data_IF_869492609522
#
_entry.id   IF_869492609522
#
_cell.length_a   1.000
_cell.length_b   1.000
_cell.length_c   1.000
_cell.angle_alpha   90.00
_cell.angle_beta   90.00
_cell.angle_gamma   90.00
#
_symmetry.space_group_name_H-M   'P 1'
#
loop_
_entity.id
_entity.type
_entity.pdbx_description
1 polymer ?
#
# COMPACT_ATOMS: atom_id res chain seq x y z
N UNK A 1 -4.99 -12.34 15.10
CA UNK A 1 -5.20 -12.41 14.27
C UNK A 1 -6.15 -13.31 13.24
N UNK A 2 -6.83 -12.83 12.49
CA UNK A 2 -7.54 -13.57 11.20
C UNK A 2 -7.28 -12.89 10.45
N UNK A 3 -7.97 -14.37 9.06
CA UNK A 3 -8.56 -14.56 7.66
C UNK A 3 -9.60 -15.01 7.82
N UNK A 4 -9.93 -15.57 6.45
CA UNK A 4 -10.99 -16.22 5.99
C UNK A 4 -11.09 -17.45 6.86
N UNK A 5 -10.09 -18.09 7.47
CA UNK A 5 -10.28 -19.53 7.80
C UNK A 5 -10.91 -19.93 8.62
N UNK A 6 -10.99 -18.32 9.60
CA UNK A 6 -12.03 -18.06 11.05
C UNK A 6 -13.32 -18.49 10.48
N UNK A 7 -13.43 -18.05 9.16
CA UNK A 7 -15.09 -17.96 9.12
C UNK A 7 -15.36 -16.89 9.04
N UNK A 8 -17.14 -16.94 9.30
CA UNK A 8 -17.76 -15.63 9.68
C UNK A 8 -17.65 -15.34 11.37
N UNK A 9 -17.24 -14.37 11.43
CA UNK A 9 -17.04 -13.91 12.40
C UNK A 9 -18.17 -12.95 13.79
N UNK A 10 -18.73 -13.34 14.97
CA UNK A 10 -19.07 -12.51 15.48
C UNK A 10 -18.03 -11.22 16.42
N UNK A 11 -18.45 -9.98 15.81
CA UNK A 11 -17.08 -9.15 16.10
C UNK A 11 -17.59 -8.35 17.53
N UNK A 12 -19.32 -8.46 18.12
CA UNK A 12 -20.03 -8.24 19.28
C UNK A 12 -19.27 -8.83 20.13
N UNK A 13 -19.27 -10.20 20.26
CA UNK A 13 -19.33 -11.19 21.49
C UNK A 13 -17.38 -10.91 21.19
N UNK A 14 -16.53 -10.76 19.99
CA UNK A 14 -15.10 -10.32 20.32
C UNK A 14 -14.99 -9.32 20.67
N UNK A 15 -15.23 -8.17 20.91
CA UNK A 15 -15.44 -6.70 21.85
C UNK A 15 -15.84 -7.21 23.21
N UNK A 16 -16.71 -8.00 23.67
CA UNK A 16 -17.48 -8.03 24.79
C UNK A 16 -16.27 -9.18 25.35
N UNK A 17 -15.42 -9.70 25.24
CA UNK A 17 -14.72 -11.09 25.60
C UNK A 17 -13.14 -10.07 25.79
N UNK A 18 -13.16 -8.94 25.27
CA UNK A 18 -11.63 -8.11 26.47
C UNK A 18 -10.64 -7.74 24.92
N UNK A 19 -11.26 -8.31 23.53
CA UNK A 19 -10.68 -8.17 22.39
C UNK A 19 -10.10 -6.77 22.52
N UNK A 20 -8.97 -5.93 22.41
CA UNK A 20 -8.26 -4.56 21.85
C UNK A 20 -8.34 -4.28 20.82
N UNK A 21 -7.55 -5.47 19.79
CA UNK A 21 -6.93 -4.84 18.46
C UNK A 21 -7.23 -6.41 17.28
N UNK A 22 -7.22 -6.27 16.27
CA UNK A 22 -7.10 -7.41 15.42
C UNK A 22 -6.66 -7.06 13.81
N UNK A 23 -5.39 -7.84 14.10
CA UNK A 23 -4.41 -7.79 12.61
C UNK A 23 -5.56 -8.39 11.83
N UNK A 24 -5.81 -8.16 10.28
CA UNK A 24 -6.60 -8.50 9.93
C UNK A 24 -5.72 -9.30 8.17
N UNK A 25 -5.60 -10.33 7.48
CA UNK A 25 -5.63 -10.29 6.64
C UNK A 25 -6.04 -9.84 5.37
N UNK A 26 -5.56 -8.75 4.39
CA UNK A 26 -6.57 -8.68 3.66
C UNK A 26 -6.41 -8.80 2.38
N UNK A 27 -5.18 -9.84 1.86
CA UNK A 27 -5.00 -10.65 0.51
C UNK A 27 -4.09 -11.05 1.04
N UNK A 28 -2.94 -11.88 -0.07
CA UNK A 28 -2.07 -12.78 -0.43
C UNK A 28 -2.03 -12.80 -2.05
N UNK A 29 -0.30 -13.07 -2.66
CA UNK A 29 0.03 -13.13 -3.88
C UNK A 29 -0.27 -14.96 -3.78
N UNK A 30 -0.78 -15.57 -5.10
CA UNK A 30 -1.22 -16.80 -5.73
C UNK A 30 0.23 -17.50 -5.49
N UNK A 31 0.43 -18.58 -5.25
CA UNK A 31 1.78 -19.15 -5.27
C UNK A 31 1.57 -19.87 -7.03
N UNK A 32 1.07 -20.07 -7.65
CA UNK A 32 0.78 -20.54 -9.10
C UNK A 32 0.64 -19.64 -9.98
N UNK A 33 0.11 -18.93 -9.84
CA UNK A 33 0.03 -17.45 -10.92
C UNK A 33 0.24 -15.84 -10.84
N UNK A 34 1.16 -16.47 -9.44
CA UNK A 34 1.36 -14.85 -8.99
C UNK A 34 0.64 -13.61 -8.95
N UNK A 35 -0.44 -13.85 -9.34
CA UNK A 35 -1.37 -12.74 -9.15
C UNK A 35 -2.36 -12.52 -7.16
N UNK A 36 -2.09 -11.38 -7.11
CA UNK A 36 -3.18 -10.52 -5.78
C UNK A 36 -4.19 -10.90 -5.75
N UNK A 37 -4.84 -11.66 -4.88
CA UNK A 37 -6.41 -11.98 -4.56
C UNK A 37 -6.36 -11.63 -2.89
N UNK A 38 -7.69 -10.33 -2.96
CA UNK A 38 -8.01 -10.43 -1.67
C UNK A 38 -8.75 -11.34 -0.39
N UNK A 39 -8.30 -11.08 0.32
CA UNK A 39 -9.19 -12.54 1.30
C UNK A 39 -10.38 -12.05 1.42
N UNK A 40 -11.31 -13.08 0.61
CA UNK A 40 -12.82 -13.15 1.23
C UNK A 40 -13.54 -12.30 2.12
N UNK A 41 -13.27 -12.35 3.71
CA UNK A 41 -13.43 -11.75 4.63
C UNK A 41 -13.24 -10.42 4.73
N UNK A 42 -11.88 -10.22 4.25
CA UNK A 42 -11.01 -8.85 4.55
C UNK A 42 -12.13 -8.00 5.13
N UNK A 43 -13.05 -7.58 3.82
CA UNK A 43 -13.80 -6.10 3.91
C UNK A 43 -14.64 -6.24 5.21
N UNK A 44 -15.48 -7.94 5.76
CA UNK A 44 -16.18 -8.05 6.30
C UNK A 44 -15.82 -7.69 7.74
N UNK A 45 -14.73 -8.28 7.75
CA UNK A 45 -13.96 -8.25 9.28
C UNK A 45 -13.05 -6.87 9.64
N UNK A 46 -12.66 -6.10 8.73
CA UNK A 46 -12.59 -4.90 8.68
C UNK A 46 -13.80 -3.77 9.15
N UNK A 47 -14.87 -3.96 8.61
CA UNK A 47 -15.81 -3.01 8.52
C UNK A 47 -16.14 -3.56 9.94
N UNK A 48 -16.89 -4.67 10.84
CA UNK A 48 -17.47 -5.21 11.67
C UNK A 48 -16.28 -4.84 13.38
N UNK A 49 -15.24 -5.26 12.98
CA UNK A 49 -13.87 -4.58 14.07
C UNK A 49 -14.05 -3.34 14.32
N UNK A 50 -14.35 -2.68 13.24
CA UNK A 50 -14.34 -1.18 13.37
C UNK A 50 -15.62 -0.52 14.13
N UNK A 51 -16.85 -1.54 13.47
CA UNK A 51 -18.22 -0.43 13.83
C UNK A 51 -18.20 -1.24 15.21
N UNK A 52 -17.39 -2.29 16.16
CA UNK A 52 -17.68 -3.06 17.26
C UNK A 52 -16.34 -2.25 18.41
N UNK A 53 -15.52 -1.27 18.02
CA UNK A 53 -14.36 -0.65 18.84
C UNK A 53 -13.45 -1.15 18.87
N UNK A 54 -12.94 -2.05 17.89
CA UNK A 54 -11.97 -3.61 17.67
C UNK A 54 -11.02 -2.28 17.05
N UNK A 55 -9.53 -2.12 17.35
CA UNK A 55 -8.56 -1.50 16.79
C UNK A 55 -8.16 -2.30 15.66
N UNK A 56 -7.98 -2.23 14.22
CA UNK A 56 -7.01 -3.02 13.33
C UNK A 56 -5.85 -2.46 12.81
N UNK A 57 -5.31 -3.63 13.14
CA UNK A 57 -4.27 -3.61 11.26
C UNK A 57 -4.66 -4.22 10.33
N UNK A 58 -3.52 -4.69 9.55
CA UNK A 58 -3.30 -5.56 8.61
C UNK A 58 -1.93 -6.05 8.38
N UNK A 59 -2.40 -7.57 7.33
CA UNK A 59 -0.84 -7.72 7.26
C UNK A 59 -1.50 -8.78 5.48
N UNK A 60 -0.41 -9.16 4.82
CA UNK A 60 -0.67 -9.51 3.51
C UNK A 60 0.44 -11.22 3.28
N UNK A 61 -0.14 -11.52 2.97
CA UNK A 61 0.86 -13.06 2.89
C UNK A 61 1.12 -13.30 1.16
N UNK A 62 2.63 -13.02 1.68
CA UNK A 62 3.35 -12.60 0.35
C UNK A 62 3.91 -13.62 -0.03
N UNK A 63 4.17 -13.55 -1.65
CA UNK A 63 4.76 -14.95 -2.69
C UNK A 63 5.76 -14.21 -3.41
N UNK A 64 5.89 -12.93 -2.75
CA UNK A 64 7.30 -12.11 -4.45
C UNK A 64 7.84 -12.67 -4.31
N UNK A 65 8.83 -12.32 -5.49
CA UNK A 65 10.12 -12.89 -6.28
C UNK A 65 10.99 -12.03 -6.68
N UNK A 66 10.30 -10.82 -6.71
CA UNK A 66 11.10 -9.79 -6.81
C UNK A 66 10.62 -8.21 -6.21
N UNK A 67 11.42 -7.31 -6.18
CA UNK A 67 11.20 -6.02 -5.32
C UNK A 67 9.98 -5.44 -5.93
N UNK A 68 10.23 -5.68 -7.45
CA UNK A 68 8.66 -5.09 -7.90
C UNK A 68 7.76 -5.65 -7.61
N UNK A 69 7.43 -7.02 -7.64
CA UNK A 69 6.37 -7.49 -6.92
C UNK A 69 5.69 -7.32 -5.34
N UNK A 70 7.22 -7.55 -4.55
CA UNK A 70 6.71 -6.82 -3.05
C UNK A 70 5.89 -5.32 -3.25
N UNK A 71 6.55 -4.35 -3.94
CA UNK A 71 6.05 -3.25 -3.90
C UNK A 71 4.85 -3.23 -4.81
N UNK A 72 4.15 -3.50 -5.52
CA UNK A 72 2.85 -3.86 -6.37
C UNK A 72 2.10 -4.73 -5.05
N UNK A 73 2.64 -5.34 -4.19
CA UNK A 73 2.03 -6.18 -3.00
C UNK A 73 1.68 -5.19 -1.94
N UNK A 74 2.39 -4.31 -1.92
CA UNK A 74 2.39 -2.80 -0.69
C UNK A 74 1.68 -2.12 -0.84
N UNK A 75 1.51 -1.79 -2.45
CA UNK A 75 0.55 -0.45 -2.70
C UNK A 75 -0.74 -1.10 -2.64
N UNK A 76 -0.71 -2.30 -3.29
CA UNK A 76 -2.43 -3.22 -3.70
C UNK A 76 -2.93 -3.15 -1.74
N UNK A 77 -1.90 -3.28 -1.30
CA UNK A 77 -2.44 -3.52 0.59
C UNK A 77 -2.71 -1.74 0.65
N UNK A 78 -2.11 -0.82 0.63
CA UNK A 78 -2.24 0.40 0.99
C UNK A 78 -4.06 0.81 0.49
N UNK A 79 -3.89 0.70 -1.01
CA UNK A 79 -4.86 1.26 -1.46
C UNK A 79 -6.21 0.57 -1.00
N UNK A 80 -6.28 -0.89 -0.83
CA UNK A 80 -7.21 -1.55 -0.22
C UNK A 80 -7.46 -0.93 1.24
N UNK A 81 -6.96 -0.89 1.67
CA UNK A 81 -7.17 -0.97 3.16
C UNK A 81 -7.49 1.26 3.22
N UNK A 82 -7.39 2.21 2.33
CA UNK A 82 -7.58 3.31 2.31
C UNK A 82 -8.83 3.92 3.22
N UNK A 83 -9.58 3.38 2.97
CA UNK A 83 -10.74 3.42 3.30
C UNK A 83 -11.05 3.34 4.90
N UNK A 84 -10.22 2.19 5.60
CA UNK A 84 -10.60 1.56 7.09
C UNK A 84 -9.83 3.06 8.19
N UNK A 85 -10.21 2.93 9.38
CA UNK A 85 -9.00 3.74 10.00
C UNK A 85 -8.09 2.91 10.46
N UNK A 86 -6.86 2.85 9.90
CA UNK A 86 -6.03 1.52 10.36
C UNK A 86 -5.64 2.76 11.24
N UNK A 87 -5.24 1.93 12.84
CA UNK A 87 -4.09 2.30 13.88
C UNK A 87 -3.59 1.59 14.55
N UNK A 88 -3.19 -0.32 13.78
CA UNK A 88 -2.65 -0.83 14.34
C UNK A 88 -1.21 -1.37 13.05
N UNK A 89 -0.08 -1.46 13.12
CA UNK A 89 0.53 -2.10 12.13
C UNK A 89 0.03 -2.63 10.46
N UNK A 90 0.77 -2.36 9.55
CA UNK A 90 0.51 -3.36 8.33
C UNK A 90 1.72 -4.21 8.42
N UNK A 91 1.43 -5.55 8.09
CA UNK A 91 2.69 -6.12 8.25
C UNK A 91 2.68 -7.27 7.39
N UNK A 92 4.19 -7.54 6.49
CA UNK A 92 4.52 -8.26 5.59
C UNK A 92 4.46 -9.52 6.42
N UNK A 93 4.19 -10.53 5.65
CA UNK A 93 4.02 -12.19 5.88
C UNK A 93 4.34 -12.62 4.78
N UNK A 94 5.26 -13.79 4.98
CA UNK A 94 5.69 -14.85 4.35
C UNK A 94 6.11 -15.79 4.81
N UNK A 95 5.13 -16.95 4.56
CA UNK A 95 5.64 -18.65 5.15
C UNK A 95 5.74 -19.63 3.88
N UNK A 96 6.23 -20.46 4.53
CA UNK A 96 6.31 -21.85 3.68
C UNK A 96 7.26 -21.74 2.15
N UNK A 97 8.21 -20.73 2.23
CA UNK A 97 9.39 -20.48 1.28
C UNK A 97 10.14 -21.55 1.29
N UNK A 98 10.04 -22.52 1.72
CA UNK A 98 11.27 -23.84 1.97
C UNK A 98 10.07 -25.19 1.28
N UNK A 99 8.95 -24.85 0.52
CA UNK A 99 8.18 -25.73 -0.16
C UNK A 99 8.86 -25.55 -1.45
N UNK A 100 9.06 -27.08 -1.99
CA UNK A 100 9.44 -27.27 -2.92
C UNK A 100 8.46 -26.56 -4.08
N UNK A 101 7.63 -26.73 -3.87
CA UNK A 101 5.90 -25.86 -4.83
C UNK A 101 6.09 -24.29 -4.32
N UNK A 102 6.87 -24.27 -3.61
CA UNK A 102 6.53 -22.25 -3.24
C UNK A 102 7.55 -21.51 -4.75
N UNK A 103 7.26 -20.40 -5.31
CA UNK A 103 7.75 -19.42 -5.98
C UNK A 103 9.11 -19.01 -5.59
N UNK A 104 9.02 -19.21 -4.05
CA UNK A 104 10.36 -18.37 -3.31
C UNK A 104 11.50 -19.31 -3.03
N UNK A 105 11.05 -21.06 -3.32
CA UNK A 105 12.29 -21.90 -3.16
C UNK A 105 13.47 -22.09 -3.35
N UNK A 106 13.88 -21.17 -4.51
CA UNK A 106 15.07 -21.07 -4.88
C UNK A 106 16.06 -20.01 -4.59
N UNK A 107 14.67 -19.05 -3.72
CA UNK A 107 15.20 -17.46 -3.37
C UNK A 107 16.61 -17.63 -2.12
N UNK A 108 17.28 -16.71 -1.65
CA UNK A 108 18.43 -16.76 -1.40
C UNK A 108 17.77 -16.32 -0.20
N UNK A 109 18.33 -16.23 0.91
CA UNK A 109 18.36 -15.20 2.40
C UNK A 109 18.29 -13.75 2.19
N UNK A 110 19.09 -13.40 1.33
CA UNK A 110 19.58 -11.92 1.13
C UNK A 110 18.11 -11.61 0.60
N UNK A 111 17.50 -12.36 -0.95
CA UNK A 111 16.87 -12.12 -2.09
C UNK A 111 15.43 -11.93 -1.20
N UNK A 112 15.25 -12.97 -0.52
CA UNK A 112 13.59 -12.98 0.49
C UNK A 112 13.73 -11.76 1.35
N UNK A 113 14.67 -11.39 2.10
CA UNK A 113 14.94 -10.51 2.92
C UNK A 113 14.55 -9.08 2.22
N UNK A 114 15.13 -8.89 0.89
CA UNK A 114 15.00 -7.45 0.25
C UNK A 114 13.68 -7.50 -0.39
N UNK A 115 12.57 -8.72 -0.27
CA UNK A 115 11.35 -8.58 -0.66
C UNK A 115 10.47 -7.85 0.27
N UNK A 116 10.75 -8.60 1.61
CA UNK A 116 10.60 -7.85 2.55
C UNK A 116 10.74 -6.42 3.14
N UNK A 117 11.89 -5.97 2.96
CA UNK A 117 12.50 -4.72 2.95
C UNK A 117 11.81 -3.92 1.52
N UNK A 118 11.48 -4.31 0.62
CA UNK A 118 11.02 -3.43 -0.09
C UNK A 118 9.40 -2.97 0.30
N UNK A 119 8.56 -4.13 0.33
CA UNK A 119 7.42 -4.24 1.05
C UNK A 119 6.80 -3.09 2.03
N UNK A 120 7.82 -3.34 2.98
CA UNK A 120 8.03 -2.49 4.17
C UNK A 120 7.82 -1.38 3.93
N UNK A 121 9.05 -0.95 3.11
CA UNK A 121 9.12 0.56 2.50
C UNK A 121 7.96 1.43 2.24
N UNK A 122 7.29 0.45 1.34
CA UNK A 122 6.44 0.74 0.75
C UNK A 122 4.82 1.48 1.34
N UNK A 123 5.21 0.39 2.82
CA UNK A 123 3.65 0.52 3.57
C UNK A 123 4.24 1.94 3.89
N UNK A 124 5.32 1.74 4.52
CA UNK A 124 5.60 3.44 5.21
C UNK A 124 5.47 4.55 4.26
N UNK A 125 6.10 4.60 3.05
CA UNK A 125 5.48 5.33 2.09
C UNK A 125 4.32 5.58 1.98
N UNK A 126 3.20 5.02 1.72
CA UNK A 126 1.86 5.13 1.52
C UNK A 126 1.45 5.33 3.26
N UNK A 127 2.32 6.21 4.08
CA UNK A 127 2.08 6.39 5.41
C UNK A 127 1.56 5.35 6.45
N UNK A 128 1.53 4.43 6.60
CA UNK A 128 1.09 3.24 7.59
C UNK A 128 2.13 3.04 8.29
N UNK A 129 2.43 2.70 9.37
CA UNK A 129 3.28 1.53 10.47
C UNK A 129 3.45 0.16 9.68
N UNK A 130 4.95 0.26 8.97
CA UNK A 130 5.37 -1.30 8.90
C UNK A 130 5.29 -2.29 9.56
N UNK A 131 5.31 -3.50 9.71
CA UNK A 131 5.88 -4.46 10.47
C UNK A 131 6.36 -5.41 9.98
N UNK A 132 7.23 -6.48 10.25
CA UNK A 132 7.83 -7.89 10.13
C UNK A 132 7.46 -8.81 10.83
N UNK A 133 6.59 -9.86 10.25
CA UNK A 133 5.80 -10.70 10.27
C UNK A 133 7.04 -12.30 10.39
N UNK A 134 7.33 -13.07 11.22
CA UNK A 134 7.86 -14.33 11.11
C UNK A 134 8.23 -15.18 12.41
N UNK A 135 8.32 -16.50 11.71
CA UNK A 135 8.81 -17.18 13.40
C UNK A 135 9.75 -16.89 14.02
N UNK A 136 10.10 -17.45 15.06
CA UNK A 136 11.20 -17.17 16.06
C UNK A 136 12.33 -17.52 15.36
N UNK A 137 12.11 -19.23 14.97
CA UNK A 137 13.30 -19.55 14.19
C UNK A 137 13.86 -19.72 13.37
N UNK A 138 13.11 -18.64 12.27
CA UNK A 138 13.78 -18.49 11.14
C UNK A 138 14.16 -17.12 11.66
N UNK A 139 13.96 -16.09 12.56
CA UNK A 139 14.88 -15.42 12.59
C UNK A 139 16.18 -14.80 13.76
N UNK A 140 16.09 -16.16 14.42
CA UNK A 140 17.55 -16.57 15.35
C UNK A 140 18.96 -16.79 14.66
N UNK A 141 19.73 -16.01 14.65
CA UNK A 141 20.69 -15.99 13.78
C UNK A 141 21.02 -15.60 12.85
N UNK A 142 19.82 -14.96 11.87
CA UNK A 142 19.91 -14.62 11.09
C UNK A 142 19.37 -16.23 10.15
N UNK A 143 18.24 -17.22 10.55
CA UNK A 143 18.76 -18.21 9.89
C UNK A 143 17.94 -18.58 9.04
N UNK A 144 16.66 -17.37 8.65
CA UNK A 144 15.98 -17.63 7.38
C UNK A 144 16.13 -16.46 6.70
N UNK A 145 16.19 -15.18 7.47
CA UNK A 145 15.98 -13.84 7.19
C UNK A 145 17.18 -12.87 7.73
N UNK A 146 17.50 -11.66 7.01
CA UNK A 146 18.71 -11.31 7.65
C UNK A 146 17.58 -9.97 8.75
N UNK A 147 17.71 -10.88 9.78
CA UNK A 147 16.63 -9.70 10.60
C UNK A 147 17.56 -8.76 11.39
N UNK A 148 18.73 -8.92 11.84
CA UNK A 148 19.69 -8.00 12.12
C UNK A 148 19.83 -6.61 11.06
N UNK A 149 19.62 -6.70 9.82
CA UNK A 149 18.80 -5.94 8.43
C UNK A 149 17.90 -5.15 8.71
N UNK A 150 16.65 -6.34 9.45
CA UNK A 150 15.29 -5.55 9.40
C UNK A 150 15.05 -4.87 10.57
N UNK A 151 15.18 -5.60 11.76
CA UNK A 151 15.46 -4.76 12.88
C UNK A 151 15.90 -3.51 13.06
N UNK A 152 16.82 -2.80 12.39
CA UNK A 152 17.42 -1.57 12.41
C UNK A 152 16.36 -0.67 12.52
N UNK A 153 15.70 -1.06 11.25
CA UNK A 153 14.27 -0.16 11.04
C UNK A 153 12.72 -0.20 11.19
N UNK A 154 12.65 -1.76 10.69
CA UNK A 154 10.97 -1.97 11.39
C UNK A 154 10.48 -2.62 12.60
N UNK A 155 9.98 -2.83 12.99
CA UNK A 155 8.98 -3.41 13.93
C UNK A 155 9.14 -4.78 13.96
N UNK A 156 9.41 -5.57 14.58
CA UNK A 156 8.91 -7.27 14.55
C UNK A 156 7.73 -7.64 14.87
N UNK A 157 7.11 -8.33 14.56
CA UNK A 157 5.84 -9.26 15.28
C UNK A 157 6.11 -10.92 15.47
N UNK A 158 6.64 -11.92 16.65
CA UNK A 158 7.26 -12.87 16.70
C UNK A 158 6.32 -13.80 17.00
N UNK A 159 6.58 -14.94 15.97
CA UNK A 159 5.73 -16.11 16.41
C UNK A 159 6.61 -16.87 17.27
N UNK A 160 6.55 -17.23 18.37
CA UNK A 160 6.43 -18.03 19.26
C UNK A 160 5.47 -18.82 20.49
N UNK A 161 5.06 -19.77 20.16
CA UNK A 161 4.60 -20.61 21.07
C UNK A 161 4.96 -21.75 21.92
N UNK A 162 4.89 -20.82 23.27
CA UNK A 162 5.24 -21.64 24.43
C UNK A 162 4.28 -22.54 24.66
N UNK A 163 5.09 -23.77 26.15
CA UNK A 163 4.24 -24.86 26.22
C UNK A 163 3.15 -24.64 26.90
N UNK A 164 3.25 -23.48 27.98
CA UNK A 164 2.20 -22.28 28.51
C UNK A 164 1.71 -21.28 27.97
N UNK A 165 0.88 -20.96 27.39
CA UNK A 165 0.40 -19.37 26.55
C UNK A 165 0.50 -18.66 27.60
N UNK A 166 0.36 -17.20 27.15
CA UNK A 166 -0.13 -16.06 28.04
C UNK A 166 -1.19 -16.34 28.86
N UNK A 167 -1.54 -15.96 29.72
CA UNK A 167 -0.61 -15.29 30.54
C UNK A 167 0.31 -15.70 31.83
N UNK A 168 0.07 -17.25 31.51
CA UNK A 168 1.22 -18.13 32.56
C UNK A 168 2.86 -17.80 32.22
N UNK A 169 3.00 -17.43 30.71
CA UNK A 169 3.99 -17.54 30.34
C UNK A 169 4.27 -15.65 30.20
N UNK A 170 4.51 -15.21 30.66
CA UNK A 170 4.11 -13.38 30.22
C UNK A 170 4.68 -12.84 29.34
N UNK A 171 5.99 -13.43 28.54
CA UNK A 171 6.47 -12.63 27.67
C UNK A 171 7.21 -14.14 26.55
N UNK A 172 7.64 -13.49 25.14
CA UNK A 172 8.36 -14.50 24.48
C UNK A 172 10.13 -14.87 24.78
N UNK A 173 10.12 -15.94 24.63
CA UNK A 173 11.73 -16.61 24.52
C UNK A 173 12.52 -15.48 23.48
N UNK A 174 12.02 -15.03 22.41
CA UNK A 174 13.04 -15.22 21.40
C UNK A 174 13.72 -13.45 21.75
N UNK A 175 14.88 -13.47 21.52
CA UNK A 175 16.04 -12.64 22.24
C UNK A 175 16.32 -11.38 21.51
N UNK A 176 16.00 -11.69 19.89
CA UNK A 176 15.71 -10.18 19.46
C UNK A 176 14.72 -8.82 19.85
N UNK A 177 14.79 -7.91 19.19
CA UNK A 177 14.06 -6.43 19.63
C UNK A 177 12.46 -7.04 18.97
N UNK A 178 11.53 -6.97 19.75
CA UNK A 178 9.91 -7.35 19.23
C UNK A 178 8.85 -6.54 19.92
N UNK A 179 7.85 -5.93 18.86
CA UNK A 179 6.71 -5.56 19.58
C UNK A 179 5.32 -5.94 19.61
N UNK A 180 5.40 -6.93 18.79
CA UNK A 180 3.90 -7.96 18.85
C UNK A 180 4.91 -9.43 18.85
N UNK A 181 3.97 -10.39 19.69
CA UNK A 181 4.55 -11.48 19.55
C UNK A 181 3.00 -12.82 19.72
N UNK A 182 2.75 -13.12 18.51
CA UNK A 182 1.80 -13.92 18.19
C UNK A 182 2.05 -15.24 19.65
N UNK A 183 1.21 -15.41 20.11
CA UNK A 183 1.79 -16.83 21.88
C UNK A 183 0.96 -18.07 21.41
N UNK A 184 0.20 -17.94 20.30
CA UNK A 184 -0.67 -19.40 20.54
C UNK A 184 -1.53 -18.88 18.59
N UNK A 185 -1.79 -20.37 17.99
CA UNK A 185 -2.85 -20.51 16.85
C UNK A 185 -3.51 -21.49 17.39
N UNK A 186 -3.88 -21.65 19.19
CA UNK A 186 -4.68 -22.66 18.82
C UNK A 186 -6.02 -21.95 20.03
N UNK A 187 -6.03 -20.84 20.19
CA UNK A 187 -6.60 -19.59 20.84
C UNK A 187 -8.30 -20.06 20.99
N UNK A 188 -8.81 -19.32 21.96
CA UNK A 188 -10.47 -19.55 21.80
C UNK A 188 -11.02 -18.35 22.13
N UNK A 189 -11.46 -17.15 21.04
CA UNK A 189 -12.19 -16.12 21.38
C UNK A 189 -13.43 -16.06 21.27
N UNK A 190 -14.41 -15.36 21.95
CA UNK A 190 -16.05 -15.95 22.09
C UNK A 190 -16.09 -15.07 20.58
N UNK A 191 -17.13 -15.58 19.94
CA UNK A 191 -17.36 -15.04 18.44
C UNK A 191 -16.73 -15.76 17.38
N UNK A 192 -15.77 -16.18 18.14
CA UNK A 192 -14.87 -17.24 16.54
C UNK A 192 -15.05 -18.48 16.78
N UNK A 193 -15.68 -19.31 16.42
CA UNK A 193 -16.07 -20.44 15.95
C UNK A 193 -14.52 -21.69 15.82
N UNK A 194 -13.55 -21.43 15.07
CA UNK A 194 -12.63 -22.21 15.53
C UNK A 194 -11.15 -22.01 15.91
N UNK A 195 -10.28 -22.31 15.97
CA UNK A 195 -8.81 -22.10 16.54
C UNK A 195 -8.84 -20.73 15.80
N UNK A 196 -8.13 -19.89 16.69
CA UNK A 196 -7.39 -18.81 16.62
C UNK A 196 -5.87 -18.37 16.99
N UNK A 197 -5.71 -17.13 16.05
CA UNK A 197 -4.04 -16.75 16.46
C UNK A 197 -4.50 -15.40 17.52
N UNK A 198 -3.60 -15.66 18.31
CA UNK A 198 -4.16 -14.73 19.53
C UNK A 198 -2.41 -14.20 19.90
N UNK A 199 -2.29 -12.53 19.97
CA UNK A 199 -1.53 -11.69 19.91
C UNK A 199 -1.33 -10.89 20.99
N UNK A 200 -0.22 -10.11 21.53
CA UNK A 200 0.37 -9.47 22.34
C UNK A 200 0.74 -8.36 21.64
N UNK A 201 0.94 -7.22 21.70
CA UNK A 201 1.01 -5.84 21.92
C UNK A 201 1.58 -5.17 22.79
N UNK A 202 3.59 -5.07 22.30
CA UNK A 202 3.70 -4.33 23.59
C UNK A 202 4.39 -3.08 23.54
N UNK A 203 4.02 -2.38 22.10
CA UNK A 203 3.92 -0.72 22.28
C UNK A 203 2.22 -0.36 22.61
N UNK A 204 2.42 0.84 23.80
CA UNK A 204 1.27 1.34 24.00
C UNK A 204 0.54 1.98 23.29
N UNK A 205 -0.38 1.34 22.49
CA UNK A 205 -1.44 1.88 21.34
C UNK A 205 -3.03 2.24 22.56
N UNK A 206 -2.59 2.60 23.33
CA UNK A 206 -3.67 2.77 24.37
C UNK A 206 -4.04 4.31 24.34
N UNK A 207 -5.02 4.20 23.46
CA UNK A 207 -5.52 5.58 22.79
C UNK A 207 -5.38 5.89 21.70
N UNK A 208 -5.09 6.98 20.87
CA UNK A 208 -4.58 7.31 19.59
C UNK A 208 -3.34 7.37 19.23
N UNK A 209 -2.50 6.40 19.53
CA UNK A 209 -0.80 6.83 19.36
C UNK A 209 -0.98 6.70 18.15
N UNK A 210 -0.47 7.60 17.01
CA UNK A 210 0.10 7.48 15.70
C UNK A 210 1.24 6.15 15.91
N UNK A 211 0.40 5.04 15.35
CA UNK A 211 1.34 3.96 14.81
C UNK A 211 2.45 4.30 13.85
N UNK A 212 2.60 5.79 13.39
CA UNK A 212 3.64 6.37 12.93
C UNK A 212 4.79 6.91 13.87
N UNK A 213 4.48 6.94 14.57
CA UNK A 213 5.40 7.65 16.22
C UNK A 213 6.76 7.33 16.27
N UNK A 214 7.00 5.48 15.99
CA UNK A 214 7.65 4.46 16.43
C UNK A 214 9.19 4.84 15.62
N UNK A 215 8.53 5.12 14.44
CA UNK A 215 9.80 5.35 13.22
C UNK A 215 10.57 6.26 13.17
N UNK A 216 11.99 6.76 13.76
CA UNK A 216 11.94 8.00 13.84
C UNK A 216 12.41 8.56 12.29
N UNK A 217 11.65 9.48 11.69
CA UNK A 217 11.85 9.91 10.53
C UNK A 217 13.47 10.31 9.99
N UNK A 218 13.83 10.54 10.86
CA UNK A 218 15.59 10.68 10.15
C UNK A 218 16.37 9.21 9.78
N UNK A 219 15.63 8.48 10.20
CA UNK A 219 16.85 6.95 10.22
C UNK A 219 15.85 6.56 8.46
N UNK A 220 14.77 6.57 8.44
CA UNK A 220 13.87 6.20 7.63
C UNK A 220 14.31 7.04 6.67
N UNK A 221 14.45 8.08 6.27
CA UNK A 221 14.47 8.90 5.29
C UNK A 221 15.76 8.92 4.29
N UNK A 222 16.86 8.82 5.18
CA UNK A 222 18.48 8.44 4.61
C UNK A 222 18.04 6.70 3.97
N UNK A 223 17.63 5.81 4.66
CA UNK A 223 17.14 4.14 4.58
C UNK A 223 16.04 4.24 3.13
N UNK A 224 15.16 5.20 3.13
CA UNK A 224 14.21 5.90 2.07
C UNK A 224 15.18 5.82 0.88
N UNK A 225 16.20 6.60 1.24
CA UNK A 225 16.83 6.92 -0.46
C UNK A 225 17.96 5.60 -0.86
N UNK A 226 18.23 5.25 0.38
CA UNK A 226 18.77 3.68 0.07
C UNK A 226 17.90 2.41 -0.88
N UNK A 227 16.69 2.76 -0.58
CA UNK A 227 16.03 1.83 -0.92
C UNK A 227 15.35 1.96 -1.93
N UNK A 228 15.60 3.26 -1.97
CA UNK A 228 15.45 3.73 -3.50
C UNK A 228 15.45 3.03 -4.84
N UNK A 229 17.08 2.85 -4.63
CA UNK A 229 17.67 2.20 -6.03
C UNK A 229 17.90 3.57 -6.94
N UNK A 230 18.57 4.25 -6.33
CA UNK A 230 18.23 5.18 -7.22
C UNK A 230 19.43 5.32 -8.25
N UNK A 231 19.23 5.07 -9.70
CA UNK A 231 20.24 5.06 -11.03
C UNK A 231 20.89 6.65 -10.84
N UNK A 232 22.17 6.99 -10.78
CA UNK A 232 22.67 8.18 -10.88
C UNK A 232 22.53 8.70 -12.68
N UNK A 233 21.77 9.92 -12.75
CA UNK A 233 21.36 10.19 -14.22
C UNK A 233 22.40 12.29 -13.68
N UNK A 234 22.27 12.87 -14.52
CA UNK A 234 22.62 13.82 -14.66
C UNK A 234 22.25 14.75 -15.72
N UNK A 235 20.66 15.39 -15.03
CA UNK A 235 19.32 15.97 -16.34
C UNK A 235 18.93 17.28 -15.65
N UNK A 236 18.97 18.13 -16.66
CA UNK A 236 18.06 19.27 -16.57
C UNK A 236 16.64 19.11 -16.56
N UNK A 237 16.01 19.38 -15.42
CA UNK A 237 14.43 19.20 -15.32
C UNK A 237 13.51 20.27 -15.34
N UNK A 238 12.46 20.22 -15.97
CA UNK A 238 11.12 21.41 -15.43
C UNK A 238 9.81 20.65 -15.08
N UNK A 239 9.50 21.23 -14.17
CA UNK A 239 7.64 20.52 -13.54
C UNK A 239 6.90 20.74 -15.05
N UNK A 240 5.69 19.47 -15.51
CA UNK A 240 5.01 19.79 -16.39
C UNK A 240 3.99 21.00 -16.54
N UNK A 241 4.00 20.78 -15.00
CA UNK A 241 3.00 21.89 -14.31
C UNK A 241 3.25 22.54 -13.45
N UNK A 242 3.47 21.83 -12.38
CA UNK A 242 4.12 21.81 -10.32
C UNK A 242 4.25 21.06 -9.85
N UNK A 243 5.44 20.59 -9.74
CA UNK A 243 5.75 19.59 -8.87
C UNK A 243 5.89 19.76 -7.38
N UNK A 244 5.98 19.21 -5.97
CA UNK A 244 6.01 19.78 -4.56
C UNK A 244 8.06 18.65 -4.56
N UNK A 245 8.43 19.24 -4.04
CA UNK A 245 10.10 19.18 -4.01
C UNK A 245 9.75 18.84 -2.59
N UNK A 246 10.44 17.76 -2.24
CA UNK A 246 10.69 17.23 -0.69
C UNK A 246 11.75 16.78 -0.09
N UNK A 247 11.54 16.76 1.10
CA UNK A 247 13.17 16.21 2.21
C UNK A 247 13.34 14.95 1.95
N UNK A 248 12.28 13.67 1.86
CA UNK A 248 12.17 12.59 1.18
C UNK A 248 11.54 11.90 0.25
N UNK A 249 12.02 11.20 -0.13
CA UNK A 249 10.76 10.51 -1.43
C UNK A 249 9.67 9.65 -0.88
N UNK A 250 8.99 10.57 -0.50
CA UNK A 250 7.79 10.08 0.20
C UNK A 250 6.71 11.12 0.22
N UNK A 251 5.48 10.92 -0.25
CA UNK A 251 3.95 11.51 -0.24
C UNK A 251 3.59 11.38 1.42
N UNK A 252 4.36 10.76 2.04
CA UNK A 252 3.19 10.32 3.71
C UNK A 252 3.54 11.61 4.67
N UNK A 253 2.84 11.82 5.72
CA UNK A 253 2.75 12.87 6.73
C UNK A 253 4.25 13.13 6.74
N UNK A 254 5.27 12.19 7.15
CA UNK A 254 6.88 12.66 7.22
C UNK A 254 7.59 12.90 6.48
N UNK A 255 7.25 13.56 5.31
CA UNK A 255 7.70 14.12 4.06
C UNK A 255 7.29 15.43 3.87
N UNK A 256 8.42 16.44 4.52
CA UNK A 256 8.06 17.76 4.33
C UNK A 256 8.02 18.55 2.79
N UNK A 257 7.01 19.08 2.36
CA UNK A 257 7.40 19.77 0.77
C UNK A 257 8.09 21.14 1.24
N UNK A 258 9.60 21.05 0.96
CA UNK A 258 10.06 22.03 0.93
C UNK A 258 10.54 23.12 -0.08
N UNK A 259 10.24 22.74 -1.05
CA UNK A 259 9.85 23.42 -2.73
C UNK A 259 8.87 23.22 -3.51
N UNK A 260 8.40 24.39 -4.27
CA UNK A 260 7.61 23.77 -5.18
C UNK A 260 8.19 23.85 -6.57
N UNK A 261 8.46 23.12 -7.32
CA UNK A 261 9.14 23.53 -8.87
C UNK A 261 8.06 23.49 -9.77
N UNK A 262 8.10 25.24 -10.00
CA UNK A 262 6.99 25.73 -11.38
C UNK A 262 7.36 24.85 -12.96
N UNK A 263 6.88 24.86 -13.63
CA UNK A 263 7.12 24.84 -14.84
C UNK A 263 7.77 26.01 -15.61
N UNK A 264 8.86 25.85 -16.24
CA UNK A 264 9.81 26.49 -16.57
C UNK A 264 11.12 27.11 -15.84
N UNK A 265 10.98 26.92 -14.69
CA UNK A 265 11.75 26.92 -13.63
C UNK A 265 12.70 25.00 -13.58
N UNK A 266 13.62 25.05 -12.95
CA UNK A 266 14.80 24.09 -13.30
C UNK A 266 14.92 23.91 -12.16
N UNK A 267 15.59 21.91 -12.20
CA UNK A 267 16.32 21.89 -11.10
C UNK A 267 17.35 20.75 -12.60
N UNK A 268 18.15 20.54 -11.64
CA UNK A 268 19.00 19.01 -12.03
C UNK A 268 19.11 17.54 -10.93
N UNK A 269 18.21 17.07 -11.88
CA UNK A 269 17.67 15.72 -11.73
C UNK A 269 18.99 14.94 -11.61
N UNK A 270 19.32 14.22 -10.17
CA UNK A 270 20.48 13.17 -9.77
C UNK A 270 20.50 12.32 -9.61
N UNK A 271 19.06 11.49 -9.80
CA UNK A 271 18.90 10.59 -9.83
C UNK A 271 17.39 9.84 -10.09
N UNK A 272 17.44 8.95 -10.61
CA UNK A 272 15.92 8.20 -11.26
C UNK A 272 15.69 6.72 -10.37
N UNK A 273 14.72 6.94 -9.77
CA UNK A 273 14.50 5.10 -9.49
C UNK A 273 13.18 4.45 -10.62
N UNK A 274 13.26 3.27 -9.95
CA UNK A 274 12.12 2.35 -10.68
C UNK A 274 10.48 2.73 -9.62
N UNK A 275 10.54 2.88 -8.81
CA UNK A 275 9.33 3.59 -7.58
C UNK A 275 8.54 4.83 -8.67
N UNK A 276 9.32 5.19 -9.14
CA UNK A 276 8.26 6.76 -10.23
C UNK A 276 8.91 7.64 -9.05
N UNK A 277 10.14 7.73 -8.56
CA UNK A 277 10.66 9.11 -8.18
C UNK A 277 12.14 9.46 -8.62
N UNK A 278 12.32 10.69 -7.98
CA UNK A 278 13.33 11.25 -8.68
C UNK A 278 13.80 12.47 -7.90
N UNK A 279 15.37 11.66 -7.35
CA UNK A 279 16.35 12.94 -7.01
C UNK A 279 16.74 14.14 -7.55
N UNK A 280 16.50 15.30 -7.22
CA UNK A 280 16.84 16.50 -7.43
C UNK A 280 17.68 17.17 -6.74
N UNK A 281 18.55 18.09 -7.77
CA UNK A 281 19.31 18.64 -6.81
C UNK A 281 18.65 20.30 -7.01
N UNK A 282 18.40 21.08 -6.20
CA UNK A 282 17.23 22.50 -6.45
C UNK A 282 17.78 23.02 -5.35
N UNK A 283 18.89 24.29 -5.94
CA UNK A 283 19.02 25.57 -4.82
C UNK A 283 20.15 25.27 -3.69
N UNK A 284 20.60 24.19 -4.00
CA UNK A 284 21.85 23.38 -3.50
C UNK A 284 21.75 22.47 -2.50
N UNK A 285 20.07 22.02 -2.34
CA UNK A 285 19.37 20.95 -1.62
C UNK A 285 19.32 19.49 -2.44
N UNK A 286 19.30 18.88 -1.90
CA UNK A 286 18.61 17.38 -2.13
C UNK A 286 17.65 17.23 -1.94
N UNK A 287 16.74 17.01 -2.99
CA UNK A 287 15.14 17.13 -2.68
C UNK A 287 14.85 15.86 -3.41
N UNK A 288 13.85 15.58 -3.17
CA UNK A 288 12.67 14.24 -4.13
C UNK A 288 11.57 14.95 -4.91
N UNK A 289 10.82 14.44 -5.86
CA UNK A 289 10.11 14.81 -6.51
C UNK A 289 9.55 13.51 -7.13
N UNK A 290 7.90 13.57 -7.63
CA UNK A 290 7.43 11.91 -8.12
C UNK A 290 7.93 12.58 -9.74
N UNK A 291 8.42 11.47 -10.40
CA UNK A 291 9.32 11.48 -11.96
C UNK A 291 8.42 11.60 -13.09
N UNK A 292 6.92 11.18 -12.97
CA UNK A 292 5.88 11.78 -13.60
C UNK A 292 5.80 13.04 -13.92
N UNK A 293 5.71 14.13 -12.70
CA UNK A 293 5.44 15.36 -12.69
C UNK A 293 6.46 16.09 -13.51
N UNK A 294 7.95 15.34 -14.04
CA UNK A 294 9.10 16.27 -14.03
C UNK A 294 9.13 15.69 -15.80
N UNK A 295 9.79 16.48 -16.46
CA UNK A 295 10.49 16.14 -18.30
C UNK A 295 11.64 16.98 -17.86
N UNK A 296 12.41 16.21 -18.91
CA UNK A 296 13.73 17.12 -19.63
C UNK A 296 13.30 18.20 -20.68
N UNK A 297 12.20 17.76 -21.23
CA UNK A 297 11.83 19.21 -22.47
C UNK A 297 11.65 20.49 -21.22
N UNK A 298 12.52 21.04 -21.41
CA UNK A 298 12.45 22.47 -21.24
C UNK A 298 11.40 23.47 -21.34
N UNK A 299 11.37 23.38 -22.85
CA UNK A 299 10.12 24.39 -23.32
C UNK A 299 8.79 23.23 -23.42
N UNK A 300 8.71 22.37 -22.47
CA UNK A 300 7.54 21.75 -22.50
C UNK A 300 6.00 22.57 -21.86
N UNK A 301 5.24 23.23 -22.93
CA UNK A 301 3.99 24.24 -22.42
C UNK A 301 3.24 22.82 -22.29
N UNK A 302 2.40 23.02 -21.03
CA UNK A 302 1.55 22.29 -20.45
C UNK A 302 0.01 22.78 -21.63
N UNK A 303 -0.59 21.54 -22.34
CA UNK A 303 -1.31 21.77 -23.26
C UNK A 303 -2.34 23.02 -22.30
N UNK A 304 -2.44 24.02 -23.22
CA UNK A 304 -3.36 25.08 -22.60
C UNK A 304 -4.83 24.30 -22.14
N UNK A 305 -5.59 24.50 -20.98
CA UNK A 305 -6.79 24.63 -20.83
C UNK A 305 -7.27 25.39 -22.08
N UNK A 306 -8.04 24.63 -22.97
CA UNK A 306 -8.30 24.66 -24.35
C UNK A 306 -9.99 24.82 -23.83
N UNK A 307 -9.94 26.69 -23.92
CA UNK A 307 -11.18 27.21 -23.84
C UNK A 307 -11.44 27.61 -25.50
N UNK A 308 -11.97 26.45 -26.20
CA UNK A 308 -12.96 26.32 -27.09
C UNK A 308 -14.12 25.89 -27.35
N UNK A 309 -15.15 26.49 -27.05
CA UNK A 309 -16.45 25.81 -26.65
C UNK A 309 -16.79 25.22 -28.31
N UNK A 310 -17.04 23.98 -27.87
CA UNK A 310 -17.52 23.37 -28.80
C UNK A 310 -19.11 22.55 -28.29
N UNK A 311 -20.09 23.87 -28.41
CA UNK A 311 -21.58 23.33 -27.92
C UNK A 311 -21.97 21.84 -28.59
N UNK A 312 -21.89 20.80 -27.47
CA UNK A 312 -23.05 19.71 -28.09
C UNK A 312 -23.00 18.75 -26.20
N UNK A 313 -23.72 18.82 -25.56
CA UNK A 313 -24.61 18.03 -24.41
C UNK A 313 -23.62 18.78 -23.33
N UNK A 314 -24.73 18.97 -22.48
CA UNK A 314 -24.54 19.38 -21.06
C UNK A 314 -24.03 18.33 -20.52
N UNK A 315 -23.01 18.56 -19.84
CA UNK A 315 -22.08 18.08 -18.75
C UNK A 315 -21.81 18.86 -17.54
N UNK A 316 -22.80 17.92 -16.31
CA UNK A 316 -22.85 18.92 -15.32
C UNK A 316 -21.51 19.31 -14.80
N UNK A 317 -21.11 20.32 -14.84
CA UNK A 317 -20.67 21.82 -13.25
C UNK A 317 -20.03 20.80 -12.48
N UNK A 318 -18.91 20.99 -12.50
CA UNK A 318 -17.48 20.77 -11.08
C UNK A 318 -16.57 20.95 -11.38
N UNK A 319 -16.08 21.67 -10.60
CA UNK A 319 -14.68 22.78 -9.94
C UNK A 319 -13.66 22.01 -10.46
N UNK A 320 -13.14 22.43 -11.27
CA UNK A 320 -11.21 22.18 -11.83
C UNK A 320 -10.18 21.33 -10.65
N UNK A 321 -10.05 19.86 -11.32
CA UNK A 321 -9.00 19.75 -11.01
C UNK A 321 -8.67 19.81 -12.62
N UNK A 322 -7.84 19.89 -12.84
CA UNK A 322 -6.66 20.08 -14.07
C UNK A 322 -7.11 18.40 -14.98
N UNK A 323 -7.58 17.69 -15.03
CA UNK A 323 -7.71 16.30 -15.09
C UNK A 323 -8.97 15.64 -16.47
N UNK A 324 -9.89 16.41 -16.15
CA UNK A 324 -11.01 16.67 -17.09
C UNK A 324 -10.76 16.80 -18.37
N UNK A 325 -9.71 17.64 -19.55
CA UNK A 325 -9.87 17.48 -20.64
C UNK A 325 -9.35 17.13 -21.38
N UNK A 326 -8.72 15.79 -21.15
CA UNK A 326 -7.69 15.01 -21.57
C UNK A 326 -7.98 13.56 -22.57
N UNK A 327 -8.84 13.15 -22.46
CA UNK A 327 -9.60 12.27 -22.61
C UNK A 327 -9.58 11.56 -24.32
N UNK A 328 -8.88 10.79 -24.72
CA UNK A 328 -8.93 10.44 -26.25
C UNK A 328 -10.19 9.90 -26.30
N UNK A 329 -10.94 9.72 -27.06
CA UNK A 329 -12.01 9.02 -27.32
C UNK A 329 -12.06 7.80 -27.58
N UNK A 330 -12.74 7.18 -26.97
CA UNK A 330 -13.01 5.67 -27.52
C UNK A 330 -14.34 4.76 -27.58
N UNK A 331 -14.39 3.49 -27.55
CA UNK A 331 -15.81 3.07 -27.27
C UNK A 331 -15.53 1.43 -27.20
N UNK A 332 -14.94 0.97 -26.55
CA UNK A 332 -15.13 -0.41 -26.41
C UNK A 332 -15.34 -0.84 -25.22
N UNK A 333 -15.65 -1.98 -25.24
CA UNK A 333 -16.56 -2.41 -23.64
C UNK A 333 -15.46 -3.14 -22.79
N UNK A 334 -15.43 -3.03 -21.64
CA UNK A 334 -14.58 -3.73 -20.55
C UNK A 334 -14.58 -4.19 -19.40
N UNK A 335 -14.17 -4.79 -18.94
CA UNK A 335 -14.21 -5.61 -17.23
C UNK A 335 -13.14 -4.99 -16.28
N UNK A 336 -13.26 -5.03 -15.11
CA UNK A 336 -12.37 -5.12 -14.14
C UNK A 336 -11.38 -6.44 -14.23
N UNK A 337 -9.92 -6.03 -13.98
CA UNK A 337 -9.06 -7.41 -14.32
C UNK A 337 -9.72 -8.65 -12.77
N UNK A 338 -9.72 -7.58 -11.91
CA UNK A 338 -10.52 -7.80 -10.48
C UNK A 338 -11.47 -7.34 -9.72
N UNK A 339 -11.21 -6.38 -9.57
CA UNK A 339 -12.25 -4.98 -9.40
C UNK A 339 -12.02 -3.75 -9.03
N UNK A 340 -12.20 -2.74 -9.49
CA UNK A 340 -11.92 -1.01 -9.60
C UNK A 340 -13.30 -0.38 -9.23
N UNK A 341 -12.46 0.75 -8.48
CA UNK A 341 -13.62 1.96 -7.75
C UNK A 341 -13.88 2.42 -9.02
N UNK A 342 -15.13 3.15 -9.22
CA UNK A 342 -15.79 4.07 -10.18
C UNK A 342 -16.25 4.98 -9.02
N UNK A 343 -15.47 5.99 -9.53
CA UNK A 343 -14.85 7.39 -9.09
C UNK A 343 -16.04 8.14 -9.59
N UNK A 344 -16.55 9.64 -9.10
CA UNK A 344 -16.98 11.04 -9.53
C UNK A 344 -16.50 11.79 -10.77
N UNK A 345 -14.97 11.78 -9.91
CA UNK A 345 -13.68 12.60 -10.41
C UNK A 345 -12.39 11.30 -11.15
N UNK A 346 -11.25 11.92 -11.69
CA UNK A 346 -10.64 10.97 -12.45
C UNK A 346 -9.42 11.30 -11.36
N UNK A 347 -9.59 11.09 -10.06
CA UNK A 347 -8.33 11.48 -8.68
C UNK A 347 -8.72 10.04 -7.82
N UNK A 348 -7.69 10.07 -7.23
CA UNK A 348 -7.73 9.40 -5.58
C UNK A 348 -7.10 9.77 -4.69
N UNK A 349 -6.63 11.15 -5.15
CA UNK A 349 -6.44 12.02 -3.86
C UNK A 349 -7.34 13.43 -3.73
N UNK A 350 -7.83 13.44 -4.50
CA UNK A 350 -9.12 14.86 -4.35
C UNK A 350 -10.17 14.42 -3.50
N UNK A 351 -10.95 14.60 -2.40
CA UNK A 351 -11.85 14.43 -1.35
C UNK A 351 -13.37 14.49 -2.18
N UNK A 352 -13.36 14.95 -2.97
CA UNK A 352 -14.36 15.03 -4.14
C UNK A 352 -14.58 13.91 -5.08
N UNK A 353 -13.40 13.11 -5.07
CA UNK A 353 -13.88 11.99 -5.86
C UNK A 353 -14.24 10.90 -4.89
N UNK A 354 -15.73 11.11 -5.04
CA UNK A 354 -16.34 9.85 -4.18
C UNK A 354 -16.37 8.53 -4.79
N UNK A 355 -16.14 7.28 -4.63
CA UNK A 355 -16.55 6.21 -5.53
C UNK A 355 -17.85 5.95 -5.34
N UNK A 356 -18.35 6.11 -6.77
CA UNK A 356 -19.90 5.78 -6.89
C UNK A 356 -20.52 4.44 -7.02
N UNK A 357 -19.84 3.77 -7.55
CA UNK A 357 -19.56 2.25 -7.31
C UNK A 357 -17.92 1.67 -8.00
N UNK A 358 -18.88 0.07 -7.91
CA UNK A 358 -17.04 -0.90 -7.91
C UNK A 358 -17.64 -2.02 -8.68
N UNK A 359 -16.59 -1.74 -9.94
CA UNK A 359 -16.76 -2.35 -11.43
C UNK A 359 -16.57 -3.48 -11.10
N UNK A 360 -16.60 -4.94 -11.13
CA UNK A 360 -16.36 -6.22 -11.14
C UNK A 360 -15.41 -6.88 -11.82
N UNK A 361 -15.05 -8.20 -11.65
CA UNK A 361 -14.37 -8.92 -12.63
C UNK A 361 -15.84 -9.82 -13.68
N UNK A 362 -16.01 -9.90 -15.06
CA UNK A 362 -17.35 -10.01 -15.24
C UNK A 362 -18.80 -9.50 -15.65
N UNK A 363 -18.62 -7.82 -14.53
CA UNK A 363 -18.89 -7.17 -14.89
C UNK A 363 -18.63 -5.98 -16.18
N UNK A 364 -19.48 -5.34 -16.99
CA UNK A 364 -18.92 -4.81 -18.29
C UNK A 364 -19.30 -3.25 -18.30
N UNK A 365 -18.67 -2.51 -18.19
CA UNK A 365 -19.04 -0.64 -18.82
C UNK A 365 -18.26 -0.67 -19.81
N UNK A 366 -19.41 0.37 -20.82
CA UNK A 366 -18.48 1.31 -22.00
C UNK A 366 -17.73 2.15 -21.69
N UNK A 367 -16.27 2.16 -22.18
CA UNK A 367 -14.91 3.02 -21.92
C UNK A 367 -15.41 4.05 -22.91
N UNK A 368 -15.03 4.75 -22.73
CA UNK A 368 -15.74 6.04 -23.38
C UNK A 368 -15.02 7.10 -23.55
N UNK A 369 -13.55 7.05 -22.83
CA UNK A 369 -12.19 7.29 -23.18
C UNK A 369 -10.90 6.90 -22.35
N UNK A 370 -9.55 7.01 -22.64
CA UNK A 370 -8.62 7.16 -22.57
C UNK A 370 -7.83 8.36 -22.05
N UNK A 371 -6.92 8.60 -20.69
CA UNK A 371 -6.26 9.51 -20.31
C UNK A 371 -5.08 8.60 -20.09
N UNK A 372 -4.23 8.45 -21.26
CA UNK A 372 -2.61 7.81 -21.17
C UNK A 372 -1.87 8.40 -20.44
N UNK A 373 -1.63 9.83 -20.19
CA UNK A 373 -0.61 10.40 -19.60
C UNK A 373 -1.20 10.20 -18.00
N UNK A 374 -2.16 10.41 -17.59
CA UNK A 374 -2.43 10.04 -16.27
C UNK A 374 -3.26 8.76 -15.79
N UNK A 375 -2.94 7.98 -16.53
CA UNK A 375 -3.85 6.19 -16.56
C UNK A 375 -4.98 6.20 -16.15
N UNK A 376 -5.76 7.30 -16.64
CA UNK A 376 -7.29 6.68 -16.24
C UNK A 376 -8.22 6.65 -17.40
N UNK A 377 -9.33 5.81 -17.26
CA UNK A 377 -10.06 5.67 -18.20
C UNK A 377 -11.70 6.33 -17.42
N UNK A 378 -12.14 6.94 -18.98
CA UNK A 378 -13.83 7.38 -18.28
C UNK A 378 -14.60 6.36 -18.72
N UNK A 379 -15.50 6.26 -18.43
CA UNK A 379 -16.95 4.60 -18.03
C UNK A 379 -17.92 5.22 -18.24
N UNK A 380 -19.04 4.54 -18.99
CA UNK A 380 -20.42 4.78 -18.59
C UNK A 380 -20.41 3.86 -17.93
N UNK A 381 -21.76 3.89 -17.09
CA UNK A 381 -22.01 3.18 -16.17
C UNK A 381 -23.42 3.39 -15.62
N UNK A 382 -24.13 2.66 -16.27
CA UNK A 382 -25.60 2.75 -15.75
C UNK A 382 -25.81 4.09 -16.31
N UNK A 383 -25.68 4.99 -17.59
CA UNK A 383 -25.85 5.85 -17.87
C UNK A 383 -25.22 7.22 -17.14
N UNK A 384 -24.17 6.83 -16.64
CA UNK A 384 -23.49 7.88 -15.30
C UNK A 384 -21.99 7.96 -16.26
N UNK A 385 -21.57 8.85 -16.16
CA UNK A 385 -19.71 9.33 -16.15
C UNK A 385 -19.17 8.98 -15.65
N UNK A 386 -18.03 8.04 -15.03
CA UNK A 386 -17.38 7.63 -14.08
C UNK A 386 -15.80 7.40 -14.43
N UNK A 387 -15.25 7.82 -13.60
CA UNK A 387 -13.69 7.69 -14.34
C UNK A 387 -12.70 6.35 -12.95
N UNK A 388 -12.34 5.58 -13.45
CA UNK A 388 -11.55 4.70 -13.05
C UNK A 388 -9.81 4.12 -13.68
N UNK A 389 -9.12 3.94 -12.76
CA UNK A 389 -7.60 3.58 -12.92
C UNK A 389 -7.45 2.69 -14.03
N UNK A 390 -6.78 3.24 -15.46
CA UNK A 390 -7.10 2.22 -16.53
C UNK A 390 -6.38 0.85 -16.80
N UNK A 391 -5.20 0.96 -15.49
CA UNK A 391 -4.81 -0.56 -15.60
C UNK A 391 -5.24 -1.33 -14.94
N UNK A 392 -6.41 -1.19 -13.78
CA UNK A 392 -7.42 -2.42 -13.62
C UNK A 392 -8.35 -2.81 -14.37
N UNK A 393 -8.70 -2.28 -15.47
CA UNK A 393 -9.19 -2.73 -17.13
C UNK A 393 -8.49 -3.94 -17.36
N UNK A 394 -9.31 -4.87 -18.25
CA UNK A 394 -9.26 -5.59 -19.77
C UNK A 394 -10.50 -5.37 -20.47
N UNK A 395 -9.97 -5.81 -21.70
CA UNK A 395 -11.41 -6.24 -22.44
C UNK A 395 -12.31 -7.10 -22.39
N UNK A 396 -13.18 -6.96 -22.43
CA UNK A 396 -14.34 -7.68 -22.12
C UNK A 396 -13.87 -8.77 -23.30
N UNK A 397 -14.46 -9.70 -22.64
CA UNK A 397 -14.51 -10.92 -23.66
C UNK A 397 -15.99 -11.71 -24.31
#
# INVERSE_FOLDING_TARGET
DVARYQGTIDWSQVAASGVQFAMIRVGYRTQKTGEIVADTNAKYNMQEAQANGIKIGAYFFSTAVTTDEAVQEADWVADYISQYQITYPVAFNCEGFENADSRQYAMTQSERTDMAIAFLNEIYNRGYTPMFYAAKNEMLGDAKWDTSRIEKTYKIWVSQYPSVPYPQTAQSDYTGTHAMWQYTNQGTVAGISKPVDVDIAYFGYAGTADAKSDVTPETVGADAEALMNFSDVNETVTAKQSTNLRNIPSQGSDATVVATLQNGETATRTGVSSSGWSRVSYNGQTLYAVSSYLTTDLGYTAPAANTTAETTAADGSGSGDGLKTKFTACNDVVTAKIEVNLRTLPSVTNPDAAVAAVLKNGETVTRTGINTDYGWSRVDYNGQTLYCVSSYLTSAQ
#
